data_IF_540709287345
#
_entry.id   IF_540709287345
#
_cell.length_a   1.000
_cell.length_b   1.000
_cell.length_c   1.000
_cell.angle_alpha   90.00
_cell.angle_beta   90.00
_cell.angle_gamma   90.00
#
_symmetry.space_group_name_H-M   'P 1'
#
loop_
_entity.id
_entity.type
_entity.pdbx_description
1 polymer ?
#
# COMPACT_ATOMS: atom_id res chain seq x y z
N UNK A 1 -36.10 -2.09 9.57
CA UNK A 1 -35.16 -3.15 8.93
C UNK A 1 -34.12 -2.19 8.22
N UNK A 2 -32.96 -1.98 8.50
CA UNK A 2 -31.88 -1.53 7.79
C UNK A 2 -30.45 -1.85 8.79
N UNK A 3 -30.44 -2.88 9.64
CA UNK A 3 -29.14 -2.83 10.33
C UNK A 3 -27.92 -3.22 9.81
N UNK A 4 -27.79 -3.54 8.52
CA UNK A 4 -26.97 -4.61 8.11
C UNK A 4 -26.71 -4.13 6.62
N UNK A 5 -26.96 -3.23 5.98
CA UNK A 5 -26.99 -2.39 4.36
C UNK A 5 -26.19 -0.93 4.70
N UNK A 6 -25.42 -0.33 5.26
CA UNK A 6 -24.43 0.29 5.09
C UNK A 6 -23.36 0.72 3.52
N UNK A 7 -23.94 1.19 2.51
CA UNK A 7 -23.57 1.72 1.35
C UNK A 7 -21.92 1.99 1.35
N UNK A 8 -21.56 0.90 2.01
CA UNK A 8 -19.68 1.60 1.95
C UNK A 8 -19.47 2.94 0.67
N UNK A 9 -19.06 3.93 0.76
CA UNK A 9 -18.34 4.86 -0.26
C UNK A 9 -17.36 3.74 -0.53
N UNK A 10 -17.46 3.59 -1.79
CA UNK A 10 -16.53 3.13 -2.82
C UNK A 10 -14.91 4.15 -2.46
N UNK A 11 -14.14 3.42 -2.04
CA UNK A 11 -12.59 4.22 -1.77
C UNK A 11 -12.14 4.08 -3.43
N UNK A 12 -12.11 5.29 -3.86
CA UNK A 12 -11.63 5.66 -4.96
C UNK A 12 -10.29 4.98 -5.27
N UNK A 13 -10.72 3.87 -6.12
CA UNK A 13 -9.81 2.81 -6.69
C UNK A 13 -8.66 3.86 -7.60
N UNK A 14 -7.48 4.48 -7.45
CA UNK A 14 -6.90 5.28 -8.35
C UNK A 14 -6.22 4.93 -9.35
N UNK A 15 -6.59 4.82 -10.40
CA UNK A 15 -5.97 4.21 -11.88
C UNK A 15 -4.68 4.87 -12.10
N UNK A 16 -3.72 3.64 -11.95
CA UNK A 16 -2.21 3.81 -12.30
C UNK A 16 -1.89 3.78 -13.62
N UNK A 17 -0.83 3.82 -13.95
CA UNK A 17 -0.13 3.28 -15.14
C UNK A 17 1.19 1.81 -14.51
N UNK A 18 1.15 0.86 -14.80
CA UNK A 18 1.90 -0.40 -14.14
C UNK A 18 3.11 -0.11 -14.91
N UNK A 19 4.02 -0.67 -14.46
CA UNK A 19 5.78 -0.72 -15.30
C UNK A 19 5.44 -1.09 -16.90
N UNK A 20 4.56 -1.75 -17.05
CA UNK A 20 4.47 -2.51 -18.38
C UNK A 20 3.59 -1.53 -19.56
N UNK A 21 2.72 -0.13 -18.67
CA UNK A 21 2.42 0.82 -19.27
C UNK A 21 0.88 0.13 -19.75
N UNK A 22 0.65 -0.85 -18.72
CA UNK A 22 -1.20 -1.31 -18.58
C UNK A 22 -1.92 -0.46 -17.76
N UNK A 23 -2.96 -0.08 -17.65
CA UNK A 23 -3.92 -0.13 -16.52
C UNK A 23 -4.31 -0.71 -15.23
N UNK A 24 -3.86 -0.12 -14.23
CA UNK A 24 -3.83 -1.15 -13.06
C UNK A 24 -4.44 -0.26 -11.74
N UNK A 25 -4.70 -0.53 -10.61
CA UNK A 25 -4.86 0.51 -9.39
C UNK A 25 -3.89 0.46 -8.60
N UNK A 26 -3.94 1.51 -7.87
CA UNK A 26 -2.69 2.04 -6.62
C UNK A 26 -3.43 1.16 -5.72
N UNK A 27 -2.79 -0.20 -4.43
CA UNK A 27 -3.19 -0.33 -3.38
C UNK A 27 -3.07 1.00 -2.85
N UNK A 28 -4.13 0.90 -1.19
CA UNK A 28 -4.49 1.21 -0.20
C UNK A 28 -3.13 0.89 0.40
N UNK A 29 -2.05 2.74 0.99
CA UNK A 29 -0.85 2.42 1.48
C UNK A 29 -0.87 1.06 2.69
N UNK A 30 -1.71 0.88 3.65
CA UNK A 30 -1.58 0.17 4.36
C UNK A 30 -1.61 -1.32 3.87
N UNK A 31 -2.33 -1.71 3.02
CA UNK A 31 -2.01 -2.81 2.17
C UNK A 31 -0.79 -2.89 1.59
N UNK A 32 0.08 -1.85 0.81
CA UNK A 32 0.91 -1.30 0.05
C UNK A 32 2.28 -1.81 0.93
N UNK A 33 1.96 -1.32 2.23
CA UNK A 33 2.89 -1.60 3.02
C UNK A 33 3.13 -3.11 3.98
N UNK A 34 2.17 -3.56 3.82
CA UNK A 34 2.00 -5.12 4.47
C UNK A 34 2.50 -6.01 3.36
N UNK A 35 2.38 -5.30 1.79
CA UNK A 35 2.68 -6.46 0.34
C UNK A 35 4.03 -6.57 0.70
N UNK A 36 5.01 -5.01 0.91
CA UNK A 36 6.36 -5.16 0.56
C UNK A 36 7.04 -5.96 1.87
N UNK A 37 6.43 -5.66 2.85
CA UNK A 37 7.19 -6.11 4.24
C UNK A 37 7.29 -7.69 4.10
N UNK A 38 5.91 -8.35 3.65
CA UNK A 38 5.51 -9.74 3.10
C UNK A 38 6.46 -10.29 1.99
N UNK A 39 6.79 -9.75 1.28
CA UNK A 39 7.70 -10.19 0.03
C UNK A 39 9.07 -9.55 0.22
N UNK A 40 9.32 -8.90 0.87
CA UNK A 40 11.19 -8.29 0.86
C UNK A 40 11.36 -7.50 0.10
N UNK A 41 12.83 -6.51 0.66
CA UNK A 41 13.10 -5.61 -0.35
C UNK A 41 13.62 -5.64 -1.41
N UNK A 42 14.09 -7.16 -1.81
CA UNK A 42 15.34 -7.82 -3.00
C UNK A 42 14.79 -7.24 -4.25
N UNK A 43 15.65 -6.89 -5.15
CA UNK A 43 15.49 -6.53 -6.39
C UNK A 43 14.08 -7.67 -7.29
N UNK A 44 12.99 -6.38 -7.85
CA UNK A 44 11.93 -7.21 -8.48
C UNK A 44 12.23 -7.78 -9.90
N UNK A 45 11.27 -7.88 -10.96
CA UNK A 45 11.35 -7.68 -12.22
C UNK A 45 11.56 -6.85 -12.73
N UNK A 46 10.66 -5.70 -12.58
CA UNK A 46 10.85 -4.29 -12.54
C UNK A 46 10.91 -3.27 -11.71
N UNK A 47 11.19 -3.52 -10.57
CA UNK A 47 11.94 -2.57 -9.83
C UNK A 47 12.97 -3.03 -8.92
N UNK A 48 13.74 -2.27 -8.71
CA UNK A 48 15.16 -2.51 -8.05
C UNK A 48 15.14 -2.15 -6.05
N UNK A 49 15.49 -2.88 -5.75
CA UNK A 49 15.68 -2.86 -3.89
C UNK A 49 15.74 -1.21 -3.85
N UNK A 50 16.74 -0.75 -4.39
CA UNK A 50 16.77 1.11 -3.57
C UNK A 50 15.11 1.60 -4.14
N UNK A 51 14.46 1.68 -4.99
CA UNK A 51 13.17 2.36 -5.18
C UNK A 51 12.68 1.71 -4.15
N UNK A 52 12.55 0.60 -4.41
CA UNK A 52 11.27 -0.19 -2.93
C UNK A 52 11.65 0.40 -1.83
N UNK A 53 12.73 0.38 -0.95
CA UNK A 53 13.34 1.12 0.31
C UNK A 53 12.67 2.36 0.36
N UNK A 54 12.93 3.48 -0.94
CA UNK A 54 12.68 4.55 -0.81
C UNK A 54 10.72 4.37 -0.85
N UNK A 55 9.76 3.35 -1.06
CA UNK A 55 8.49 3.30 -1.78
C UNK A 55 8.49 2.64 -0.14
N UNK A 56 8.88 2.14 0.72
CA UNK A 56 9.07 2.25 2.20
C UNK A 56 9.22 2.89 2.64
N UNK A 57 10.27 3.72 2.49
CA UNK A 57 10.17 4.80 3.78
C UNK A 57 9.11 5.65 3.40
N UNK A 58 8.51 6.18 2.18
CA UNK A 58 7.40 6.83 2.04
C UNK A 58 5.91 6.56 2.43
N UNK A 59 5.81 5.03 2.59
CA UNK A 59 4.96 4.29 3.00
C UNK A 59 4.35 4.53 4.66
N UNK A 60 5.81 4.47 5.26
CA UNK A 60 6.10 5.19 6.58
C UNK A 60 5.40 6.24 7.02
N UNK A 61 6.20 7.28 6.43
CA UNK A 61 6.02 8.70 6.66
C UNK A 61 4.31 9.03 6.39
N UNK A 62 3.88 7.85 5.19
CA UNK A 62 2.43 8.68 5.04
C UNK A 62 1.18 8.13 5.98
N UNK A 63 2.13 6.65 6.38
CA UNK A 63 1.23 6.58 7.50
C UNK A 63 1.35 6.17 9.35
N UNK A 64 2.44 6.48 9.61
CA UNK A 64 2.69 6.58 11.01
C UNK A 64 2.21 8.08 11.50
N UNK A 65 1.73 9.53 11.02
CA UNK A 65 1.24 10.23 11.61
C UNK A 65 -0.36 9.99 12.25
N UNK A 66 -0.87 9.29 10.90
CA UNK A 66 -2.63 8.71 11.24
C UNK A 66 -2.36 7.56 12.05
N UNK A 67 -1.53 6.51 11.52
CA UNK A 67 -1.99 5.70 12.56
C UNK A 67 -0.59 4.50 12.70
N UNK A 68 -0.04 5.03 14.13
CA UNK A 68 1.50 4.78 14.63
C UNK A 68 1.90 3.25 14.59
N UNK A 69 0.20 3.04 15.82
CA UNK A 69 -0.05 1.72 16.55
C UNK A 69 -0.12 0.66 15.00
N UNK A 70 -0.83 1.04 13.89
CA UNK A 70 -0.29 -0.12 12.87
C UNK A 70 1.10 -0.09 12.04
N UNK A 71 1.84 0.59 12.30
CA UNK A 71 2.77 0.51 11.75
C UNK A 71 3.92 -0.47 12.67
N UNK A 72 3.52 0.06 14.18
CA UNK A 72 4.02 -0.89 15.23
C UNK A 72 3.98 -2.10 15.33
N UNK A 73 2.54 -2.75 14.73
CA UNK A 73 2.20 -4.02 14.65
C UNK A 73 2.88 -4.46 13.33
N UNK A 74 2.84 -3.78 12.35
CA UNK A 74 3.23 -4.49 11.03
C UNK A 74 4.94 -4.88 10.63
N UNK A 75 5.71 -4.64 11.73
CA UNK A 75 7.24 -4.61 12.09
C UNK A 75 7.61 -5.75 13.09
N UNK A 76 6.29 -6.38 13.44
CA UNK A 76 6.92 -6.92 15.05
C UNK A 76 6.14 -8.53 14.40
#
# INVERSE_FOLDING_TARGET
MAKYNTKRTPVSKQVITNHQGGTGFKLNNKLELVSILMTGLGDKYYEKEDERTRRLEVLIDEIAPKDPEFIAKALV
#
